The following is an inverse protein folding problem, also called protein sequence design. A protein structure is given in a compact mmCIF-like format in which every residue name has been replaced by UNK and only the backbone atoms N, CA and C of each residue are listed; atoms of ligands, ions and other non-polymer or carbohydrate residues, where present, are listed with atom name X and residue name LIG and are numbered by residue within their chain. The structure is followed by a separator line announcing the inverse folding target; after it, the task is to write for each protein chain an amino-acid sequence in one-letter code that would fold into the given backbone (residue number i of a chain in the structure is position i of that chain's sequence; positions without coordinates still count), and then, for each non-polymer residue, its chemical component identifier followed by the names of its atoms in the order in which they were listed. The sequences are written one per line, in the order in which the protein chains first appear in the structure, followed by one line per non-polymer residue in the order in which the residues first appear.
data_IF_974993209643
#
_entry.id   IF_974993209643
#
_cell.length_a   1.000
_cell.length_b   1.000
_cell.length_c   1.000
_cell.angle_alpha   90.00
_cell.angle_beta   90.00
_cell.angle_gamma   90.00
#
_symmetry.space_group_name_H-M   'P 1'
#
loop_
_entity.id
_entity.type
_entity.pdbx_description
1 polymer ?
#
# COMPACT_ATOMS: atom_id res chain seq x y z
N UNK A 1 -3.23 9.13 9.52
CA UNK A 1 -3.01 7.67 8.91
C UNK A 1 -4.19 7.12 8.66
N UNK A 2 -4.25 6.58 7.81
CA UNK A 2 -5.28 5.23 6.97
C UNK A 2 -4.47 4.15 7.33
N UNK A 3 -5.73 3.11 7.60
CA UNK A 3 -5.08 1.71 8.11
C UNK A 3 -6.01 1.14 6.73
N UNK A 4 -5.12 0.19 6.39
CA UNK A 4 -5.88 -1.18 5.86
C UNK A 4 -5.34 -2.56 4.88
N UNK A 5 -5.55 -3.20 4.61
CA UNK A 5 -5.09 -4.73 4.31
C UNK A 5 -4.68 -4.49 3.17
N UNK A 6 -3.54 -5.29 2.82
CA UNK A 6 -3.15 -5.24 1.41
C UNK A 6 -4.11 -6.43 0.64
N UNK A 7 -4.07 -6.20 -0.23
CA UNK A 7 -5.02 -6.89 -1.04
C UNK A 7 -4.16 -7.97 -2.23
N UNK A 8 -3.07 -7.46 -2.80
CA UNK A 8 -2.00 -7.97 -3.70
C UNK A 8 -1.24 -7.00 -3.86
N UNK A 9 0.08 -7.96 -3.95
CA UNK A 9 1.13 -6.74 -4.37
C UNK A 9 2.03 -7.77 -5.37
N UNK A 10 2.52 -7.63 -6.21
CA UNK A 10 3.41 -7.96 -7.22
C UNK A 10 4.60 -6.75 -7.10
N UNK A 11 5.86 -7.62 -6.39
CA UNK A 11 6.95 -7.77 -5.96
C UNK A 11 8.10 -7.61 -7.54
N UNK A 12 7.86 -8.14 -8.30
CA UNK A 12 7.87 -8.00 -9.53
C UNK A 12 7.66 -6.54 -10.51
N UNK A 13 6.75 -5.84 -10.75
CA UNK A 13 6.48 -4.57 -10.92
C UNK A 13 6.35 -4.06 -10.11
N UNK A 14 6.80 -4.14 -8.61
CA UNK A 14 6.96 -2.93 -7.57
C UNK A 14 5.72 -2.59 -7.14
N UNK A 15 4.36 -2.97 -7.19
CA UNK A 15 2.92 -2.53 -7.34
C UNK A 15 2.44 -3.15 -6.38
N UNK A 16 1.14 -3.05 -5.91
CA UNK A 16 -0.33 -3.00 -5.92
C UNK A 16 -1.37 -2.67 -5.14
N UNK A 17 -2.29 -2.93 -4.71
CA UNK A 17 -3.40 -2.31 -3.71
C UNK A 17 -3.65 -2.81 -2.37
N UNK A 18 -4.28 -2.12 -1.54
CA UNK A 18 -4.52 -1.65 -0.29
C UNK A 18 -5.83 -1.77 -0.59
N UNK A 19 -7.01 -2.60 0.76
CA UNK A 19 -8.54 -2.34 0.69
C UNK A 19 -8.21 -1.51 2.05
N UNK A 20 -8.67 -0.53 1.73
CA UNK A 20 -8.78 0.59 2.96
C UNK A 20 -10.39 -0.04 3.80
N UNK A 21 -9.97 0.20 4.92
CA UNK A 21 -11.04 0.12 5.98
C UNK A 21 -12.51 0.63 5.27
N UNK A 22 -13.37 0.25 4.83
CA UNK A 22 -14.67 0.93 4.10
C UNK A 22 -14.66 0.69 3.23
N UNK A 23 -14.07 -0.05 1.99
CA UNK A 23 -13.84 -0.52 0.96
C UNK A 23 -13.17 -0.32 -0.43
N UNK A 24 -12.79 0.80 -0.44
CA UNK A 24 -12.10 1.33 -1.28
C UNK A 24 -10.69 0.98 -1.43
N UNK A 25 -10.27 0.84 -2.82
CA UNK A 25 -9.14 -0.50 -2.59
C UNK A 25 -7.85 1.49 -3.13
N UNK A 26 -6.61 1.19 -2.56
CA UNK A 26 -5.72 2.47 -3.12
C UNK A 26 -4.87 1.98 -3.80
N UNK A 27 -4.38 1.99 -4.64
CA UNK A 27 -2.67 1.89 -4.88
C UNK A 27 -1.72 2.41 -4.69
N UNK A 28 -0.72 1.21 -4.62
CA UNK A 28 0.66 1.64 -3.81
C UNK A 28 1.93 0.89 -4.65
N UNK A 29 2.64 1.83 -4.80
CA UNK A 29 3.97 1.32 -5.60
C UNK A 29 5.13 0.89 -4.26
N UNK A 30 6.21 0.67 -4.52
CA UNK A 30 7.33 0.38 -3.86
C UNK A 30 8.11 1.24 -3.15
N UNK A 31 7.88 2.64 -4.04
CA UNK A 31 8.49 3.60 -3.63
C UNK A 31 7.86 4.12 -2.47
N UNK A 32 6.91 4.22 -1.99
CA UNK A 32 5.82 4.41 -0.67
C UNK A 32 5.91 3.38 0.31
N UNK A 33 6.66 2.64 0.20
CA UNK A 33 6.53 1.73 1.08
C UNK A 33 7.73 2.00 2.12
N UNK A 34 7.20 2.67 3.28
CA UNK A 34 8.70 2.57 4.30
C UNK A 34 8.67 1.25 5.05
N UNK A 35 9.74 0.83 4.53
CA UNK A 35 10.31 -0.41 5.25
C UNK A 35 12.12 -0.39 5.29
N UNK A 36 12.61 -0.03 5.80
CA UNK A 36 14.39 -0.87 5.96
C UNK A 36 14.10 -2.42 5.42
N UNK A 37 15.01 -2.38 4.13
CA UNK A 37 15.54 -3.44 3.35
C UNK A 37 14.62 -3.97 2.61
N UNK A 38 13.83 -4.91 2.23
CA UNK A 38 13.08 -5.32 1.32
C UNK A 38 11.67 -4.90 1.31
N UNK A 39 11.75 -4.21 0.31
CA UNK A 39 9.84 -3.49 0.20
C UNK A 39 9.16 -4.13 -0.80
N UNK A 40 8.40 -5.22 0.29
CA UNK A 40 7.40 -6.42 -0.47
C UNK A 40 6.38 -6.29 0.61
N UNK A 41 5.19 -6.09 0.53
CA UNK A 41 3.90 -6.45 1.17
C UNK A 41 3.35 -7.67 1.06
N UNK A 42 2.58 -8.44 1.39
CA UNK A 42 2.16 -9.70 1.40
C UNK A 42 0.54 -9.34 1.64
N UNK A 43 -0.16 -10.11 0.71
CA UNK A 43 -1.54 -10.34 0.66
C UNK A 43 -1.93 -10.47 2.22
N UNK A 44 -2.85 -9.81 2.47
CA UNK A 44 -3.86 -10.46 3.91
C UNK A 44 -3.14 -9.36 4.83
N UNK A 45 -1.69 -8.46 4.66
CA UNK A 45 -0.86 -7.80 5.69
C UNK A 45 -1.37 -6.68 5.94
N UNK A 46 -1.66 -5.73 7.45
CA UNK A 46 -2.09 -5.08 7.99
C UNK A 46 -1.31 -3.74 7.87
N UNK A 47 -1.47 -2.83 7.43
CA UNK A 47 -0.70 -1.75 7.27
C UNK A 47 -1.16 -0.64 7.29
N UNK A 48 -0.23 0.36 7.88
CA UNK A 48 -0.64 1.69 8.18
C UNK A 48 -0.02 2.80 7.17
N UNK A 49 -0.72 3.57 6.43
CA UNK A 49 -0.40 4.73 5.10
C UNK A 49 -0.58 6.18 5.45
N UNK A 50 -0.75 7.18 4.42
CA UNK A 50 -1.09 8.05 4.44
C UNK A 50 -1.95 8.07 2.72
N UNK A 51 -3.09 8.53 2.68
CA UNK A 51 -3.98 8.82 1.14
C UNK A 51 -3.38 9.65 0.44
N UNK A 52 -2.75 9.81 -0.59
CA UNK A 52 -2.35 10.77 -1.82
C UNK A 52 -3.35 10.53 -2.96
N UNK A 53 -2.80 11.79 -3.69
CA UNK A 53 -3.60 11.67 -4.80
C UNK A 53 -1.69 11.28 -6.07
N UNK A 54 -2.55 10.48 -6.84
CA UNK A 54 -1.50 10.09 -7.51
C UNK A 54 -2.25 10.11 -9.19
N UNK A 55 -1.44 9.86 -10.27
CA UNK A 55 -1.60 9.39 -11.94
C UNK A 55 -2.90 8.60 -11.67
N UNK A 56 -3.09 7.92 -11.35
CA UNK A 56 -3.98 6.76 -11.32
C UNK A 56 -4.84 6.69 -10.23
N UNK A 57 -5.32 7.78 -9.46
CA UNK A 57 -6.25 8.24 -8.28
C UNK A 57 -5.54 8.37 -7.09
N UNK A 58 -6.50 7.88 -5.95
CA UNK A 58 -6.04 7.52 -4.85
C UNK A 58 -5.10 6.91 -4.25
N UNK A 59 -3.54 7.34 -4.35
CA UNK A 59 -2.09 6.50 -3.76
C UNK A 59 -1.94 6.29 -2.27
N UNK A 60 -1.29 5.39 -2.33
CA UNK A 60 -0.89 5.04 -0.35
C UNK A 60 0.55 5.39 -0.48
N UNK A 61 1.06 5.90 0.79
CA UNK A 61 1.92 7.18 0.92
C UNK A 61 2.51 6.71 2.33
N UNK A 62 3.84 6.51 2.10
CA UNK A 62 4.30 6.15 3.69
C UNK A 62 4.22 5.05 3.90
N UNK A 63 3.82 4.23 3.73
CA UNK A 63 3.15 2.52 3.79
C UNK A 63 3.81 2.04 4.85
N UNK A 64 3.40 1.71 6.27
CA UNK A 64 4.11 0.55 7.09
C UNK A 64 3.50 -0.60 7.52
N UNK A 65 4.14 -1.47 7.68
CA UNK A 65 3.35 -2.91 8.06
C UNK A 65 3.08 -2.27 9.98
N UNK A 66 1.72 -3.12 10.56
CA UNK A 66 1.32 -2.72 11.56
C UNK A 66 1.95 -3.46 12.41
#
# INVERSE_FOLDING_TARGET
MAQGTVKWFNAEKGFGFITVDGGDDVFVHFSAIDMAGYKVLEEGQAVTFDVGTGPKGPQAESVRPV
#
